data_IF_302335926085
#
_entry.id   IF_302335926085
#
_cell.length_a   1.000
_cell.length_b   1.000
_cell.length_c   1.000
_cell.angle_alpha   90.00
_cell.angle_beta   90.00
_cell.angle_gamma   90.00
#
_symmetry.space_group_name_H-M   'P 1'
#
loop_
_entity.id
_entity.type
_entity.pdbx_description
1 polymer ?
#
# COMPACT_ATOMS: atom_id res chain seq x y z
N UNK A 1 59.18 39.87 9.40
CA UNK A 1 60.41 39.84 9.51
C UNK A 1 60.42 40.22 11.09
N UNK A 2 61.90 39.98 11.57
CA UNK A 2 61.69 40.63 13.91
C UNK A 2 62.68 40.97 13.09
N UNK A 3 62.05 42.47 13.53
CA UNK A 3 62.76 43.48 13.21
C UNK A 3 63.44 43.56 15.34
N UNK A 4 64.62 43.10 14.73
CA UNK A 4 65.75 43.30 16.06
C UNK A 4 66.83 43.91 15.33
N UNK A 5 67.43 45.05 16.24
CA UNK A 5 68.31 45.78 16.34
C UNK A 5 69.46 44.97 15.86
N UNK A 6 70.50 45.46 14.75
CA UNK A 6 71.53 44.63 14.57
C UNK A 6 72.22 44.33 15.45
N UNK A 7 72.69 43.41 15.45
CA UNK A 7 74.07 42.46 16.54
C UNK A 7 75.12 42.88 16.01
N UNK A 8 75.92 43.58 17.43
CA UNK A 8 77.08 43.64 17.83
C UNK A 8 78.00 43.02 17.62
N UNK A 9 79.45 43.15 16.32
CA UNK A 9 79.81 42.14 16.11
C UNK A 9 81.19 41.82 17.23
N UNK A 10 81.32 40.43 17.43
CA UNK A 10 82.95 40.34 18.49
C UNK A 10 84.01 41.14 17.95
N UNK A 11 84.64 41.19 18.84
CA UNK A 11 86.04 42.02 18.63
C UNK A 11 86.79 40.86 17.81
N UNK A 12 87.81 41.25 17.13
CA UNK A 12 89.00 40.40 16.54
C UNK A 12 89.79 39.25 17.35
N UNK A 13 89.39 37.87 16.88
CA UNK A 13 90.40 36.93 17.77
C UNK A 13 91.75 36.54 17.13
N UNK A 14 92.98 36.88 17.69
CA UNK A 14 94.25 36.06 17.16
C UNK A 14 94.19 34.44 17.31
N UNK A 15 94.66 33.61 16.87
CA UNK A 15 94.40 32.42 16.92
C UNK A 15 96.28 31.81 16.35
N UNK A 16 97.01 31.35 16.80
CA UNK A 16 98.17 30.62 16.92
C UNK A 16 97.68 29.09 16.48
N UNK A 17 98.25 28.88 14.55
CA UNK A 17 98.04 27.97 13.95
C UNK A 17 99.30 27.01 14.14
N UNK A 18 99.52 25.57 14.33
CA UNK A 18 100.28 24.75 13.98
C UNK A 18 99.69 24.06 12.41
N UNK A 19 100.23 24.20 11.42
CA UNK A 19 100.15 23.22 10.19
C UNK A 19 100.34 21.91 10.68
N UNK A 20 99.50 21.09 10.52
CA UNK A 20 99.96 19.39 10.24
C UNK A 20 101.03 19.45 9.17
N UNK A 21 101.22 19.81 7.99
CA UNK A 21 101.85 20.11 7.16
C UNK A 21 102.77 20.57 7.02
N UNK A 22 104.46 19.84 7.53
CA UNK A 22 105.13 20.64 7.88
C UNK A 22 106.74 20.46 6.63
N UNK A 23 106.57 21.72 5.74
CA UNK A 23 108.06 21.39 4.63
C UNK A 23 108.77 23.01 4.62
N UNK A 24 109.88 23.09 4.38
CA UNK A 24 110.87 24.16 4.30
C UNK A 24 110.16 24.70 3.48
N UNK A 25 109.44 24.53 2.48
CA UNK A 25 108.83 25.48 1.14
C UNK A 25 107.32 26.13 1.65
N UNK A 26 106.80 25.35 2.46
CA UNK A 26 105.23 26.00 3.11
C UNK A 26 105.47 26.70 4.33
N UNK A 27 104.91 27.46 4.32
CA UNK A 27 104.85 28.57 5.70
C UNK A 27 106.06 29.58 6.05
N UNK A 28 106.97 30.17 4.46
CA UNK A 28 108.12 30.87 4.52
C UNK A 28 109.06 30.31 5.58
N UNK A 29 109.19 28.80 5.86
CA UNK A 29 109.86 28.46 6.96
C UNK A 29 109.31 28.16 8.42
N UNK A 30 108.29 29.22 8.71
CA UNK A 30 107.45 29.42 10.11
C UNK A 30 107.15 27.45 10.59
N UNK A 31 107.29 27.45 11.65
CA UNK A 31 106.48 26.53 12.57
C UNK A 31 105.04 26.50 12.52
N UNK A 32 104.85 28.01 12.73
CA UNK A 32 103.04 28.52 13.31
C UNK A 32 102.63 29.59 12.06
N UNK A 33 101.93 30.10 12.21
CA UNK A 33 101.19 30.99 11.60
C UNK A 33 100.09 31.44 12.66
N UNK A 34 99.83 33.04 12.83
CA UNK A 34 98.58 33.64 13.48
C UNK A 34 98.03 34.10 12.64
N UNK A 35 96.98 33.91 12.91
CA UNK A 35 95.39 34.08 12.35
C UNK A 35 94.61 35.03 12.90
N UNK A 36 94.43 35.97 12.48
CA UNK A 36 92.98 36.95 12.91
C UNK A 36 92.16 37.03 12.26
N UNK A 37 91.12 36.17 13.14
CA UNK A 37 89.64 36.07 12.46
C UNK A 37 89.11 37.51 12.93
N UNK A 38 88.22 37.51 12.33
CA UNK A 38 87.09 38.85 12.32
C UNK A 38 85.65 38.10 11.82
N UNK A 39 85.03 38.21 12.48
CA UNK A 39 83.30 38.32 12.22
C UNK A 39 82.97 38.93 11.02
N UNK A 40 82.34 38.32 9.80
CA UNK A 40 81.85 38.93 8.91
C UNK A 40 80.68 39.91 9.39
N UNK A 41 80.22 41.11 8.59
CA UNK A 41 79.51 41.95 9.27
C UNK A 41 78.34 41.31 8.18
N UNK A 42 76.99 40.96 9.15
CA UNK A 42 75.94 40.31 8.35
C UNK A 42 75.19 42.03 8.13
N UNK A 43 74.45 42.00 7.22
CA UNK A 43 73.10 42.89 6.96
C UNK A 43 71.44 42.65 6.98
N UNK A 44 71.18 42.93 8.17
CA UNK A 44 69.94 43.50 9.19
C UNK A 44 68.97 43.18 8.03
N UNK A 45 69.00 43.60 6.74
CA UNK A 45 67.94 43.40 5.79
C UNK A 45 68.37 42.21 4.48
N UNK A 46 69.39 41.42 5.05
CA UNK A 46 69.85 39.92 3.82
C UNK A 46 68.29 39.43 4.35
N UNK A 47 67.49 38.83 3.15
CA UNK A 47 66.91 37.88 3.32
C UNK A 47 67.38 36.50 3.53
N UNK A 48 66.78 35.46 3.78
CA UNK A 48 67.32 33.92 4.31
C UNK A 48 67.73 33.22 2.78
N UNK A 49 69.33 32.88 2.64
CA UNK A 49 70.03 32.73 1.71
C UNK A 49 69.10 31.03 1.02
N UNK A 50 69.23 30.69 2.47
CA UNK A 50 68.91 28.55 1.69
C UNK A 50 67.44 28.50 1.72
N UNK A 51 67.14 27.11 0.98
CA UNK A 51 65.45 26.93 0.82
C UNK A 51 65.88 25.86 2.46
N UNK A 52 65.16 26.22 3.73
CA UNK A 52 65.27 24.92 4.91
C UNK A 52 64.38 23.78 4.82
N UNK A 53 63.39 23.60 3.61
CA UNK A 53 62.57 23.09 3.61
C UNK A 53 62.31 21.72 2.94
N UNK A 54 64.01 21.38 3.17
CA UNK A 54 64.02 19.97 2.32
C UNK A 54 64.16 18.91 3.91
N UNK A 55 63.22 18.13 3.98
CA UNK A 55 62.73 16.99 4.14
C UNK A 55 63.62 15.64 3.96
N UNK A 56 64.80 15.50 4.77
CA UNK A 56 65.16 13.64 4.67
C UNK A 56 65.13 12.93 5.75
N UNK A 57 65.17 11.16 5.13
CA UNK A 57 64.18 10.12 6.37
C UNK A 57 64.76 10.46 7.95
N UNK A 58 64.15 9.93 8.68
CA UNK A 58 64.91 10.08 9.79
C UNK A 58 66.29 9.02 10.47
N UNK A 59 66.92 9.41 10.45
CA UNK A 59 68.20 9.06 10.73
C UNK A 59 68.27 7.49 11.40
N UNK A 60 69.20 6.70 11.42
CA UNK A 60 69.22 5.19 12.19
C UNK A 60 68.80 5.68 13.38
N UNK A 61 68.00 4.84 14.34
CA UNK A 61 67.76 5.06 15.83
C UNK A 61 69.47 4.59 16.52
N UNK A 62 69.43 5.08 17.57
CA UNK A 62 70.70 4.49 18.24
C UNK A 62 70.61 3.27 18.84
N UNK A 63 71.93 2.39 18.43
CA UNK A 63 72.08 0.90 19.15
C UNK A 63 71.03 0.39 19.62
N UNK A 64 70.63 -0.66 19.59
CA UNK A 64 69.22 -1.08 20.59
C UNK A 64 69.81 -1.24 21.84
N UNK A 65 69.02 -1.00 23.05
CA UNK A 65 69.70 -1.42 24.17
C UNK A 65 69.25 -2.96 24.32
N UNK A 66 70.62 -3.31 25.41
CA UNK A 66 70.27 -4.95 25.65
C UNK A 66 69.19 -5.16 26.08
N UNK A 67 67.95 -5.85 25.89
CA UNK A 67 66.68 -6.09 26.79
C UNK A 67 66.78 -7.31 27.88
N UNK A 68 67.13 -6.77 28.95
CA UNK A 68 67.08 -7.84 30.32
C UNK A 68 66.07 -8.17 31.04
N UNK A 69 65.39 -8.85 30.04
CA UNK A 69 64.17 -9.72 30.72
C UNK A 69 64.62 -10.89 31.72
N UNK A 70 63.49 -11.37 32.34
CA UNK A 70 63.56 -12.87 32.89
C UNK A 70 63.84 -13.81 32.00
N UNK A 71 64.12 -15.20 32.55
CA UNK A 71 64.37 -16.25 31.70
C UNK A 71 62.56 -16.44 30.89
N UNK A 72 62.47 -17.02 29.91
CA UNK A 72 61.03 -17.04 29.31
C UNK A 72 59.92 -17.80 30.08
N UNK A 73 59.48 -17.84 30.72
CA UNK A 73 58.06 -18.50 31.67
C UNK A 73 57.99 -19.48 30.09
N UNK A 74 57.30 -20.77 30.58
CA UNK A 74 56.73 -21.30 29.62
C UNK A 74 55.73 -21.38 29.38
N UNK A 75 54.98 -20.87 28.29
CA UNK A 75 53.09 -21.30 27.94
C UNK A 75 52.67 -22.26 28.54
N UNK A 76 51.18 -22.52 28.89
CA UNK A 76 50.55 -23.41 28.76
C UNK A 76 49.92 -23.95 27.66
N UNK A 77 49.75 -24.75 26.46
CA UNK A 77 49.09 -25.44 25.61
C UNK A 77 47.50 -24.61 26.15
N UNK A 78 47.00 -24.95 27.43
CA UNK A 78 45.25 -24.66 28.11
C UNK A 78 45.27 -22.65 27.87
N UNK A 79 46.30 -22.01 28.49
CA UNK A 79 46.72 -20.57 28.54
C UNK A 79 46.37 -20.85 27.01
N UNK A 80 47.29 -20.98 26.21
CA UNK A 80 47.15 -20.77 24.94
C UNK A 80 46.29 -20.74 23.71
N UNK A 81 45.37 -21.50 23.77
CA UNK A 81 43.61 -21.89 23.74
C UNK A 81 43.03 -21.42 23.87
N UNK A 82 43.00 -20.42 25.19
CA UNK A 82 41.76 -20.02 25.81
C UNK A 82 41.92 -18.46 25.60
N UNK A 83 43.53 -17.92 25.12
CA UNK A 83 43.49 -16.52 24.96
C UNK A 83 43.93 -16.75 23.39
N UNK A 84 42.78 -17.90 22.33
CA UNK A 84 42.58 -17.90 21.28
C UNK A 84 41.48 -16.96 20.99
N UNK A 85 41.34 -15.44 20.51
CA UNK A 85 40.01 -14.18 20.16
C UNK A 85 39.98 -15.04 19.00
N UNK A 86 38.54 -15.42 19.00
CA UNK A 86 37.25 -15.71 18.09
C UNK A 86 37.67 -14.57 16.61
N UNK A 87 37.51 -14.74 15.28
CA UNK A 87 37.34 -14.25 14.38
C UNK A 87 36.26 -13.39 14.62
N UNK A 88 36.40 -12.18 14.46
CA UNK A 88 34.95 -10.73 14.57
C UNK A 88 34.13 -11.17 12.93
N UNK A 89 33.20 -11.98 12.88
CA UNK A 89 32.35 -11.92 12.03
C UNK A 89 30.87 -11.46 12.03
N UNK A 90 31.32 -9.87 11.27
CA UNK A 90 30.37 -8.78 11.45
C UNK A 90 28.84 -8.98 10.25
N UNK A 91 28.19 -8.64 10.95
CA UNK A 91 26.48 -8.69 10.50
C UNK A 91 26.49 -7.61 9.36
N UNK A 92 27.35 -6.47 9.43
CA UNK A 92 26.90 -5.18 8.73
C UNK A 92 28.67 -5.20 7.43
N UNK A 93 29.48 -5.78 7.79
CA UNK A 93 30.88 -5.41 6.87
C UNK A 93 31.40 -6.55 6.78
N UNK A 94 31.41 -6.78 5.14
CA UNK A 94 32.65 -7.61 4.89
C UNK A 94 33.78 -6.71 3.33
N UNK A 95 35.09 -6.63 4.30
CA UNK A 95 35.37 -5.61 3.18
C UNK A 95 36.34 -6.48 2.34
N UNK A 96 36.33 -7.46 2.75
CA UNK A 96 37.25 -8.40 1.71
C UNK A 96 36.36 -9.39 1.01
N UNK A 97 34.98 -9.22 1.17
CA UNK A 97 33.83 -10.16 0.57
C UNK A 97 34.11 -11.58 0.81
N UNK A 98 34.25 -12.27 2.28
CA UNK A 98 34.65 -13.84 2.36
C UNK A 98 33.02 -14.19 2.49
N UNK A 99 33.37 -15.51 1.62
CA UNK A 99 31.74 -16.46 1.85
C UNK A 99 31.88 -16.80 3.29
N UNK A 100 31.21 -16.49 4.12
CA UNK A 100 30.98 -16.78 4.91
C UNK A 100 29.48 -17.76 5.64
N UNK A 101 29.67 -19.39 6.20
CA UNK A 101 28.16 -20.05 6.05
C UNK A 101 27.44 -18.92 7.33
N UNK A 102 26.04 -19.23 7.11
CA UNK A 102 24.77 -18.87 8.12
C UNK A 102 24.82 -18.88 9.23
N UNK A 103 25.38 -20.51 9.66
CA UNK A 103 25.42 -20.43 11.32
C UNK A 103 26.41 -19.72 11.68
N UNK A 104 27.76 -19.19 11.30
CA UNK A 104 28.73 -18.19 11.81
C UNK A 104 28.06 -16.60 11.62
N UNK A 105 27.72 -16.64 10.90
CA UNK A 105 26.95 -14.94 10.58
C UNK A 105 25.53 -15.11 11.51
N UNK A 106 24.93 -15.96 11.86
CA UNK A 106 24.08 -15.63 12.99
C UNK A 106 24.13 -16.52 14.44
N UNK A 107 25.72 -16.83 14.77
CA UNK A 107 26.33 -17.32 15.85
C UNK A 107 25.78 -15.98 16.86
N UNK A 108 26.74 -14.84 16.83
CA UNK A 108 26.79 -13.75 17.99
C UNK A 108 25.32 -12.98 17.64
N UNK A 109 24.16 -13.61 17.05
CA UNK A 109 23.17 -12.66 17.17
C UNK A 109 22.36 -12.43 18.44
N UNK A 110 22.33 -13.38 19.50
CA UNK A 110 21.69 -13.28 20.65
C UNK A 110 20.49 -13.36 20.85
N UNK A 111 19.49 -12.95 20.10
CA UNK A 111 18.23 -13.06 19.58
C UNK A 111 17.54 -14.48 19.74
N UNK A 112 18.50 -15.41 19.55
CA UNK A 112 18.59 -16.86 19.89
C UNK A 112 18.63 -17.01 21.71
N UNK A 113 18.98 -16.41 21.80
CA UNK A 113 19.06 -16.89 23.23
C UNK A 113 18.45 -15.81 24.82
N UNK A 114 17.67 -14.92 23.76
CA UNK A 114 16.51 -14.20 24.61
C UNK A 114 15.14 -14.87 24.48
N UNK A 115 14.66 -15.83 25.72
CA UNK A 115 13.57 -16.37 25.70
C UNK A 115 12.36 -15.06 26.12
N UNK A 116 11.51 -15.05 25.51
CA UNK A 116 10.56 -14.25 25.19
C UNK A 116 9.20 -14.91 26.22
N UNK A 117 9.59 -13.62 28.01
CA UNK A 117 8.73 -14.11 29.05
C UNK A 117 7.04 -12.71 28.99
N UNK A 118 6.47 -13.62 29.55
CA UNK A 118 5.32 -12.58 29.31
C UNK A 118 4.26 -12.20 31.03
N UNK A 119 4.51 -11.12 31.39
CA UNK A 119 4.09 -10.41 32.89
C UNK A 119 2.51 -10.94 32.91
N UNK A 120 2.62 -11.51 33.92
CA UNK A 120 1.07 -11.56 34.41
C UNK A 120 0.35 -10.43 34.45
N UNK A 121 0.81 -9.36 34.66
CA UNK A 121 0.02 -7.86 34.79
C UNK A 121 -1.68 -7.76 33.20
N UNK A 122 -0.56 -8.48 32.49
CA UNK A 122 -1.38 -8.40 30.96
C UNK A 122 -2.44 -9.32 31.20
N UNK A 123 -2.96 -10.24 31.51
CA UNK A 123 -4.22 -10.91 32.47
C UNK A 123 -4.97 -10.48 33.22
N UNK A 124 -4.60 -9.49 34.04
CA UNK A 124 -4.89 -8.60 35.39
C UNK A 124 -5.65 -7.67 34.20
N UNK A 125 -5.01 -7.07 33.45
CA UNK A 125 -5.69 -6.15 32.70
C UNK A 125 -6.59 -6.42 31.75
N UNK A 126 -6.49 -7.35 31.46
CA UNK A 126 -7.49 -7.70 30.03
C UNK A 126 -8.86 -8.50 30.99
N UNK A 127 -8.30 -8.89 31.99
CA UNK A 127 -10.14 -9.31 33.25
C UNK A 127 -10.81 -8.06 33.38
N UNK A 128 -9.82 -7.02 33.83
CA UNK A 128 -10.28 -5.86 34.45
C UNK A 128 -11.19 -4.92 33.13
N UNK A 129 -10.35 -5.25 31.63
CA UNK A 129 -11.50 -4.40 30.80
C UNK A 129 -12.62 -5.45 30.08
N UNK A 130 -12.43 -6.81 30.35
CA UNK A 130 -13.58 -7.54 29.92
C UNK A 130 -14.82 -7.15 31.08
N UNK A 131 -14.34 -7.15 32.11
CA UNK A 131 -15.25 -6.64 33.35
C UNK A 131 -15.84 -5.11 33.23
N UNK A 132 -15.12 -4.34 33.04
CA UNK A 132 -15.79 -3.61 31.95
C UNK A 132 -16.38 -3.11 30.90
N UNK A 133 -16.26 -3.39 30.19
CA UNK A 133 -16.96 -3.84 29.11
C UNK A 133 -18.73 -4.05 29.23
N UNK A 134 -18.40 -5.72 30.04
CA UNK A 134 -20.10 -6.25 30.30
C UNK A 134 -20.74 -5.21 30.80
N UNK A 135 -19.77 -4.31 31.85
CA UNK A 135 -20.54 -3.47 33.34
C UNK A 135 -21.14 -2.84 32.00
N UNK A 136 -20.14 -2.18 31.61
CA UNK A 136 -20.77 -0.81 30.49
C UNK A 136 -21.89 -1.31 29.65
N UNK A 137 -21.83 -2.18 29.32
CA UNK A 137 -23.02 -2.71 28.28
C UNK A 137 -24.64 -3.13 29.03
N UNK A 138 -24.21 -3.40 29.95
CA UNK A 138 -25.26 -3.42 31.31
C UNK A 138 -25.81 -2.34 31.43
N UNK A 139 -25.62 -1.55 31.67
CA UNK A 139 -25.61 0.17 32.30
C UNK A 139 -26.15 0.80 30.98
N UNK A 140 -25.84 0.46 29.85
CA UNK A 140 -26.01 1.21 28.10
C UNK A 140 -27.74 0.48 27.95
N UNK A 141 -27.74 -1.04 27.88
CA UNK A 141 -29.23 -1.59 28.15
C UNK A 141 -29.72 -0.74 29.04
N UNK A 142 -29.80 -0.89 30.28
CA UNK A 142 -30.59 -0.58 31.24
C UNK A 142 -30.89 0.76 31.18
N UNK A 143 -30.01 1.76 30.85
CA UNK A 143 -30.76 3.18 30.54
C UNK A 143 -31.72 2.99 29.35
N UNK A 144 -31.24 2.45 27.97
CA UNK A 144 -31.76 2.58 26.93
C UNK A 144 -33.22 2.03 27.30
N UNK A 145 -33.63 0.59 28.07
CA UNK A 145 -34.94 0.06 28.59
C UNK A 145 -35.98 1.18 29.65
N UNK A 146 -35.06 1.86 30.17
CA UNK A 146 -35.28 3.07 31.23
C UNK A 146 -36.52 4.25 30.07
N UNK A 147 -35.66 4.68 29.24
CA UNK A 147 -35.66 5.53 28.24
C UNK A 147 -36.83 5.02 27.12
N UNK A 148 -37.03 3.84 26.83
CA UNK A 148 -37.88 3.32 25.88
C UNK A 148 -39.50 3.31 26.44
N UNK A 149 -39.67 2.84 28.06
CA UNK A 149 -40.03 2.88 28.98
C UNK A 149 -40.96 4.08 29.33
N UNK A 150 -39.98 4.90 29.38
CA UNK A 150 -40.29 6.47 29.75
C UNK A 150 -41.16 7.41 28.75
N UNK A 151 -40.33 6.66 27.49
CA UNK A 151 -40.93 7.45 26.29
C UNK A 151 -42.15 6.49 25.47
N UNK A 152 -43.05 5.31 25.97
CA UNK A 152 -44.13 4.51 25.63
C UNK A 152 -44.94 5.69 26.99
N UNK A 153 -44.34 5.62 28.30
CA UNK A 153 -45.70 6.05 28.81
C UNK A 153 -45.69 7.68 28.96
N UNK A 154 -44.79 7.90 27.65
CA UNK A 154 -45.08 9.74 27.35
C UNK A 154 -45.82 9.51 26.10
N UNK A 155 -45.66 8.43 25.42
CA UNK A 155 -46.75 8.73 24.75
C UNK A 155 -48.36 7.92 24.64
N UNK A 156 -48.82 7.16 25.49
CA UNK A 156 -49.52 6.82 26.69
C UNK A 156 -49.82 8.09 26.98
N UNK A 157 -49.27 8.84 27.59
CA UNK A 157 -50.37 10.53 28.18
C UNK A 157 -50.28 11.24 26.55
N UNK A 158 -49.78 11.42 25.72
CA UNK A 158 -50.37 12.07 24.78
C UNK A 158 -51.60 11.52 23.76
N UNK A 159 -51.50 10.47 23.62
CA UNK A 159 -52.83 9.34 23.31
C UNK A 159 -53.85 9.75 23.69
N UNK A 160 -53.69 9.61 25.94
CA UNK A 160 -55.31 9.79 26.44
C UNK A 160 -55.52 11.68 26.34
N UNK A 161 -54.57 12.24 26.58
CA UNK A 161 -55.10 13.45 26.16
C UNK A 161 -55.36 14.09 24.87
N UNK A 162 -55.10 13.63 23.82
CA UNK A 162 -56.09 13.73 22.47
C UNK A 162 -57.33 12.64 22.67
N UNK A 163 -57.51 11.89 23.16
CA UNK A 163 -58.27 11.10 23.60
C UNK A 163 -59.78 12.21 24.11
N UNK A 164 -59.38 12.70 25.30
CA UNK A 164 -59.78 13.39 26.21
C UNK A 164 -60.39 14.97 25.36
N UNK A 165 -59.75 15.21 24.41
CA UNK A 165 -59.44 16.48 23.72
C UNK A 165 -60.93 15.92 22.09
N UNK A 166 -60.64 14.87 21.63
CA UNK A 166 -61.63 14.59 20.56
C UNK A 166 -62.90 14.14 21.38
N UNK A 167 -63.03 13.63 23.05
CA UNK A 167 -63.98 13.39 23.67
C UNK A 167 -64.68 15.06 23.91
N UNK A 168 -64.45 15.60 24.36
CA UNK A 168 -64.61 17.27 24.67
C UNK A 168 -64.82 18.02 23.33
N UNK A 169 -64.19 17.31 22.39
CA UNK A 169 -65.08 17.79 20.96
C UNK A 169 -66.15 17.64 20.35
N UNK A 170 -66.20 15.83 20.56
CA UNK A 170 -67.54 15.67 20.88
C UNK A 170 -68.53 15.92 21.24
N UNK A 171 -68.44 16.51 22.46
CA UNK A 171 -68.90 16.84 24.13
C UNK A 171 -69.79 17.96 23.28
N UNK A 172 -68.83 19.04 22.88
CA UNK A 172 -69.28 20.49 22.45
C UNK A 172 -69.93 20.40 20.74
N UNK A 173 -69.93 19.59 20.18
CA UNK A 173 -70.88 18.75 19.25
C UNK A 173 -72.14 18.46 19.57
N UNK A 174 -72.21 17.89 20.34
CA UNK A 174 -73.61 17.61 20.74
C UNK A 174 -73.77 18.23 22.04
N UNK A 175 -73.31 18.93 22.53
CA UNK A 175 -73.65 20.22 23.27
C UNK A 175 -74.75 21.23 22.76
N UNK A 176 -74.40 21.59 21.22
CA UNK A 176 -75.62 22.01 20.43
C UNK A 176 -76.87 21.19 20.38
N UNK A 177 -77.74 20.62 21.66
CA UNK A 177 -78.78 20.13 21.31
C UNK A 177 -79.18 21.68 22.88
N UNK A 178 -79.71 22.49 22.68
CA UNK A 178 -80.40 23.26 23.49
C UNK A 178 -81.84 22.62 23.53
N UNK A 179 -82.29 22.26 24.86
CA UNK A 179 -83.64 21.26 25.01
C UNK A 179 -84.80 22.18 24.80
N UNK A 180 -84.90 23.41 23.93
CA UNK A 180 -85.83 24.30 24.10
C UNK A 180 -86.71 24.52 22.60
N UNK A 181 -86.00 24.46 21.63
CA UNK A 181 -86.22 24.42 20.37
C UNK A 181 -86.75 23.24 19.51
N UNK A 182 -87.01 22.46 19.81
CA UNK A 182 -87.21 21.27 18.84
C UNK A 182 -88.02 21.21 18.51
N UNK A 183 -89.26 21.82 17.95
CA UNK A 183 -90.60 21.82 17.04
C UNK A 183 -90.92 22.05 15.95
N UNK A 184 -89.72 23.06 15.76
CA UNK A 184 -89.81 24.08 14.19
C UNK A 184 -88.39 23.95 13.43
N UNK A 185 -87.42 23.40 13.92
CA UNK A 185 -86.13 23.20 13.45
C UNK A 185 -86.07 21.72 12.69
N UNK A 186 -86.62 20.68 12.71
CA UNK A 186 -86.84 19.38 12.60
C UNK A 186 -87.82 19.32 11.58
N UNK A 187 -88.59 20.25 10.99
CA UNK A 187 -89.30 20.13 10.00
C UNK A 187 -88.26 20.75 8.88
N UNK A 188 -87.72 21.63 9.11
CA UNK A 188 -87.19 22.29 7.55
C UNK A 188 -85.82 21.74 7.76
N UNK A 189 -85.21 20.83 8.31
CA UNK A 189 -84.22 20.04 8.50
C UNK A 189 -84.51 18.97 7.59
N UNK A 190 -85.92 18.21 7.89
CA UNK A 190 -86.23 17.15 7.15
C UNK A 190 -86.99 17.68 5.59
N UNK A 191 -87.26 18.78 5.57
CA UNK A 191 -87.03 19.36 4.08
C UNK A 191 -86.11 19.78 3.31
N UNK A 192 -85.17 20.14 3.92
CA UNK A 192 -84.11 19.85 2.86
C UNK A 192 -83.17 18.62 2.85
N UNK A 193 -83.36 18.18 3.65
CA UNK A 193 -82.74 16.36 3.35
C UNK A 193 -83.43 15.47 2.69
N UNK A 194 -84.97 16.27 2.31
CA UNK A 194 -85.79 15.90 1.26
C UNK A 194 -85.18 16.67 -0.17
N UNK A 195 -85.34 17.63 -0.01
CA UNK A 195 -84.81 18.50 -1.15
C UNK A 195 -83.16 18.22 -1.82
N UNK A 196 -82.24 17.71 -1.01
CA UNK A 196 -81.19 17.68 -0.98
C UNK A 196 -80.92 15.91 -1.60
N UNK A 197 -81.75 15.00 -0.99
CA UNK A 197 -81.88 13.74 -2.01
C UNK A 197 -82.41 13.49 -2.91
N UNK A 198 -83.35 15.08 -3.39
CA UNK A 198 -84.24 14.84 -4.84
C UNK A 198 -82.87 15.80 -5.80
N UNK A 199 -81.96 16.76 -5.30
CA UNK A 199 -80.63 17.25 -5.92
C UNK A 199 -79.36 16.77 -6.28
N UNK A 200 -79.65 15.56 -5.30
CA UNK A 200 -78.43 14.89 -5.64
C UNK A 200 -78.75 13.36 -6.53
N UNK A 201 -80.31 12.64 -6.03
CA UNK A 201 -80.80 12.14 -7.10
C UNK A 201 -80.56 12.70 -8.71
N UNK A 202 -80.88 13.66 -8.32
CA UNK A 202 -80.86 14.42 -10.17
C UNK A 202 -79.30 15.00 -10.84
N UNK A 203 -78.50 15.51 -9.92
CA UNK A 203 -77.24 14.72 -9.64
C UNK A 203 -76.43 13.92 -10.29
N UNK A 204 -76.86 12.77 -9.97
CA UNK A 204 -76.11 11.67 -10.08
C UNK A 204 -76.80 11.12 -11.45
N UNK A 205 -78.38 11.63 -11.74
CA UNK A 205 -79.18 11.01 -12.96
C UNK A 205 -78.62 11.68 -14.36
N UNK A 206 -77.73 13.11 -13.80
CA UNK A 206 -76.96 13.85 -14.60
C UNK A 206 -75.76 13.27 -14.99
N UNK A 207 -75.06 12.57 -14.40
CA UNK A 207 -73.86 12.54 -13.94
C UNK A 207 -73.69 11.03 -14.70
N UNK A 208 -74.80 9.94 -14.41
CA UNK A 208 -75.17 8.80 -15.36
C UNK A 208 -75.64 8.34 -16.74
N UNK A 209 -75.87 9.69 -16.63
CA UNK A 209 -76.29 10.33 -18.27
C UNK A 209 -75.16 10.81 -18.96
N UNK A 210 -74.12 11.47 -18.49
CA UNK A 210 -73.06 12.14 -18.99
C UNK A 210 -71.85 11.33 -19.73
N UNK A 211 -71.59 10.36 -19.13
CA UNK A 211 -71.09 8.78 -19.87
C UNK A 211 -70.89 7.58 -18.52
N UNK A 212 -71.43 6.78 -18.67
CA UNK A 212 -71.64 5.62 -18.47
C UNK A 212 -70.45 5.09 -18.41
N UNK A 213 -69.60 4.76 -19.76
CA UNK A 213 -68.74 3.66 -20.03
C UNK A 213 -67.29 3.88 -19.37
N UNK A 214 -66.82 5.35 -18.96
CA UNK A 214 -65.96 6.00 -18.42
C UNK A 214 -65.56 5.53 -16.67
N UNK A 215 -66.54 5.82 -16.18
CA UNK A 215 -66.33 5.72 -14.59
C UNK A 215 -66.47 4.39 -14.09
N UNK A 216 -67.20 3.07 -14.49
CA UNK A 216 -66.63 2.01 -14.27
C UNK A 216 -65.76 1.19 -13.98
N UNK A 217 -64.55 1.56 -15.21
CA UNK A 217 -63.52 1.20 -14.51
C UNK A 217 -62.41 1.83 -13.58
N UNK A 218 -62.64 3.00 -14.16
CA UNK A 218 -61.70 3.89 -13.30
C UNK A 218 -61.90 3.78 -11.58
N UNK A 219 -63.04 4.12 -10.90
CA UNK A 219 -63.64 3.48 -10.11
C UNK A 219 -62.95 2.22 -9.65
N UNK A 220 -63.49 1.15 -10.19
CA UNK A 220 -63.06 -0.04 -9.70
C UNK A 220 -62.07 -0.06 -9.81
N UNK A 221 -60.84 0.37 -10.46
CA UNK A 221 -59.25 0.29 -10.70
C UNK A 221 -58.66 1.12 -9.18
N UNK A 222 -59.27 2.34 -8.62
CA UNK A 222 -59.22 2.47 -7.27
C UNK A 222 -59.83 2.43 -6.41
N UNK A 223 -60.38 1.22 -6.18
CA UNK A 223 -60.61 0.26 -4.99
C UNK A 223 -60.56 -1.47 -4.60
N UNK A 224 -59.41 -1.60 -5.85
CA UNK A 224 -58.78 -3.19 -5.70
C UNK A 224 -57.43 -2.59 -4.59
N UNK A 225 -57.52 -3.58 -4.45
CA UNK A 225 -56.21 -3.93 -2.89
C UNK A 225 -54.90 -4.10 -3.92
N UNK A 226 -54.07 -3.72 -3.32
CA UNK A 226 -52.75 -3.92 -4.08
C UNK A 226 -52.41 -4.88 -4.65
N UNK A 227 -52.50 -6.03 -3.48
CA UNK A 227 -52.85 -7.43 -3.79
C UNK A 227 -52.95 -8.00 -5.26
N UNK A 228 -53.94 -7.47 -5.45
CA UNK A 228 -55.00 -8.08 -6.88
C UNK A 228 -54.56 -7.51 -7.59
N UNK A 229 -53.99 -5.89 -7.85
CA UNK A 229 -53.39 -5.42 -9.29
C UNK A 229 -52.34 -5.83 -9.13
N UNK A 230 -51.63 -6.45 -8.54
CA UNK A 230 -50.33 -7.38 -8.63
C UNK A 230 -50.69 -8.46 -9.16
N UNK A 231 -51.80 -9.37 -8.71
CA UNK A 231 -52.27 -10.90 -9.37
C UNK A 231 -52.93 -10.14 -10.56
N UNK A 232 -53.50 -9.54 -11.23
CA UNK A 232 -54.05 -9.13 -12.44
C UNK A 232 -53.27 -8.52 -13.46
N UNK A 233 -51.87 -8.43 -13.08
CA UNK A 233 -50.25 -8.10 -13.56
C UNK A 233 -50.89 -6.44 -14.38
N UNK A 234 -51.89 -5.56 -13.61
CA UNK A 234 -51.79 -3.97 -14.42
C UNK A 234 -50.63 -3.13 -14.37
N UNK A 235 -50.11 -2.47 -15.26
CA UNK A 235 -48.62 -2.15 -15.29
C UNK A 235 -48.61 -0.67 -14.13
N UNK A 236 -48.68 -0.88 -12.87
CA UNK A 236 -48.58 0.85 -12.18
C UNK A 236 -47.27 1.57 -13.27
N UNK A 237 -48.28 2.79 -13.83
CA UNK A 237 -47.40 3.55 -14.00
C UNK A 237 -46.84 4.61 -13.42
N UNK A 238 -45.62 3.65 -13.30
CA UNK A 238 -44.71 4.73 -12.34
C UNK A 238 -44.14 6.15 -12.89
N UNK A 239 -45.64 6.98 -12.32
CA UNK A 239 -45.16 8.48 -12.18
C UNK A 239 -44.33 8.70 -11.72
N UNK A 240 -42.93 8.99 -12.59
CA UNK A 240 -41.45 9.50 -11.94
C UNK A 240 -41.67 11.04 -11.95
N UNK A 241 -41.86 11.74 -10.89
CA UNK A 241 -41.99 13.55 -10.45
C UNK A 241 -40.79 13.85 -11.40
N UNK A 242 -39.42 13.09 -11.84
CA UNK A 242 -38.34 14.22 -11.70
C UNK A 242 -38.24 13.96 -13.57
N UNK A 243 -37.31 14.95 -14.41
CA UNK A 243 -37.09 14.43 -15.33
C UNK A 243 -36.04 13.01 -15.89
N UNK A 244 -36.33 12.46 -16.39
CA UNK A 244 -35.96 11.21 -16.45
C UNK A 244 -34.40 11.30 -17.78
N UNK A 245 -33.20 11.13 -16.79
CA UNK A 245 -32.16 11.32 -17.22
C UNK A 245 -32.05 9.77 -18.13
N UNK A 246 -30.82 10.15 -19.09
CA UNK A 246 -30.43 9.02 -20.54
C UNK A 246 -29.68 8.33 -19.52
N UNK A 247 -30.30 6.87 -19.80
CA UNK A 247 -29.66 5.66 -18.68
C UNK A 247 -27.93 5.30 -19.62
N UNK A 248 -27.65 5.53 -20.18
CA UNK A 248 -26.50 5.73 -21.23
C UNK A 248 -25.04 6.74 -20.44
N UNK A 249 -25.71 7.97 -19.65
CA UNK A 249 -25.22 8.79 -19.27
C UNK A 249 -25.02 8.28 -17.59
N UNK A 250 -25.79 7.73 -16.99
CA UNK A 250 -24.85 6.77 -15.86
C UNK A 250 -24.42 5.75 -15.91
N UNK A 251 -23.43 5.70 -14.62
CA UNK A 251 -22.46 4.69 -15.49
C UNK A 251 -21.43 4.94 -15.94
N UNK A 252 -20.87 6.35 -16.63
CA UNK A 252 -19.80 6.87 -17.06
C UNK A 252 -18.93 7.24 -16.25
N UNK A 253 -17.70 6.78 -16.20
CA UNK A 253 -16.65 6.75 -14.93
C UNK A 253 -16.09 7.97 -15.02
N UNK A 254 -16.41 9.12 -16.46
CA UNK A 254 -15.59 10.48 -16.85
C UNK A 254 -15.69 11.32 -15.55
N UNK A 255 -14.52 11.66 -15.07
CA UNK A 255 -14.22 12.66 -14.14
C UNK A 255 -14.28 12.40 -12.96
N UNK A 256 -13.84 11.08 -12.19
CA UNK A 256 -13.15 10.75 -10.89
C UNK A 256 -11.67 10.24 -11.10
N UNK A 257 -11.33 10.20 -11.99
CA UNK A 257 -9.89 9.19 -12.28
C UNK A 257 -9.00 10.62 -12.89
N UNK A 258 -9.63 11.74 -13.41
CA UNK A 258 -9.03 13.02 -14.35
C UNK A 258 -8.59 14.05 -13.41
N UNK A 259 -8.55 13.38 -12.09
CA UNK A 259 -7.97 14.53 -11.48
C UNK A 259 -6.64 14.93 -10.94
N UNK A 260 -6.30 16.75 -11.19
CA UNK A 260 -4.79 17.07 -10.74
C UNK A 260 -4.42 16.58 -9.82
N UNK A 261 -3.04 15.22 -9.76
CA UNK A 261 -2.82 14.62 -8.83
C UNK A 261 -1.62 15.66 -7.68
N UNK A 262 -1.75 16.22 -7.30
CA UNK A 262 -1.84 17.10 -5.84
C UNK A 262 -0.33 18.22 -6.78
N UNK A 263 -0.05 18.01 -7.83
CA UNK A 263 0.69 18.94 -8.30
C UNK A 263 2.41 17.96 -8.51
N UNK A 264 1.92 16.43 -8.27
CA UNK A 264 3.22 15.92 -8.92
C UNK A 264 3.51 15.47 -10.06
N UNK A 265 4.96 16.40 -10.30
CA UNK A 265 4.87 16.42 -11.47
C UNK A 265 5.55 15.34 -12.59
N UNK A 266 5.96 14.09 -11.64
CA UNK A 266 6.24 13.34 -12.50
C UNK A 266 4.83 12.15 -12.83
N UNK A 267 3.74 12.33 -12.56
CA UNK A 267 2.08 11.75 -12.99
C UNK A 267 2.25 12.42 -14.31
N UNK A 268 2.45 12.42 -15.81
CA UNK A 268 2.77 13.01 -16.80
C UNK A 268 0.89 12.39 -17.51
N UNK A 269 -0.22 12.99 -16.74
CA UNK A 269 -1.50 12.86 -16.93
C UNK A 269 -1.67 14.30 -17.85
N UNK A 270 -1.35 14.42 -19.26
CA UNK A 270 -1.36 15.60 -19.57
C UNK A 270 -2.91 15.54 -20.42
N UNK A 271 -3.20 14.58 -20.86
CA UNK A 271 -3.92 14.06 -21.98
C UNK A 271 -4.72 12.94 -21.55
N UNK A 272 -5.96 13.25 -21.77
CA UNK A 272 -7.28 12.24 -21.42
C UNK A 272 -7.50 10.91 -22.10
N UNK A 273 -6.90 11.17 -23.85
CA UNK A 273 -7.14 10.09 -23.99
C UNK A 273 -5.41 9.96 -25.03
N UNK A 274 -5.41 8.50 -25.17
CA UNK A 274 -4.31 7.82 -26.36
C UNK A 274 -3.92 8.39 -27.40
N UNK A 275 -3.21 8.72 -28.08
CA UNK A 275 -2.79 9.25 -29.59
C UNK A 275 -3.25 8.40 -30.42
N UNK A 276 -3.32 6.75 -30.24
CA UNK A 276 -3.89 5.85 -31.22
C UNK A 276 -4.69 5.02 -30.63
N UNK A 277 -5.73 4.54 -31.35
CA UNK A 277 -6.72 3.86 -30.45
C UNK A 277 -6.19 2.25 -30.35
N UNK A 278 -4.88 2.11 -31.01
CA UNK A 278 -4.04 0.94 -31.17
C UNK A 278 -4.84 0.09 -29.98
N UNK A 279 -4.14 0.40 -28.35
CA UNK A 279 -4.40 -0.49 -27.11
C UNK A 279 -5.92 -1.29 -27.35
N UNK A 280 -7.09 -0.19 -27.37
CA UNK A 280 -8.25 -0.57 -27.37
C UNK A 280 -8.64 -1.73 -28.61
N UNK A 281 -7.88 -1.25 -29.60
CA UNK A 281 -8.40 -2.54 -30.80
C UNK A 281 -7.34 -3.72 -30.69
N UNK A 282 -6.24 -3.59 -29.85
CA UNK A 282 -5.23 -4.87 -29.76
C UNK A 282 -6.14 -6.05 -28.94
N UNK A 283 -6.89 -5.83 -28.43
CA UNK A 283 -7.59 -6.79 -27.46
C UNK A 283 -8.26 -7.69 -28.35
N UNK A 284 -8.51 -7.12 -29.60
CA UNK A 284 -9.77 -7.84 -30.83
C UNK A 284 -8.78 -7.60 -32.14
N UNK A 285 -7.49 -7.34 -32.35
CA UNK A 285 -6.69 -7.36 -33.55
C UNK A 285 -7.29 -8.44 -34.22
N UNK A 286 -7.26 -9.66 -33.64
CA UNK A 286 -7.49 -11.05 -34.38
C UNK A 286 -7.89 -12.00 -33.21
N UNK A 287 -8.97 -12.48 -32.60
CA UNK A 287 -9.74 -13.92 -32.53
C UNK A 287 -10.37 -14.34 -33.17
N UNK A 288 -9.72 -15.29 -34.09
CA UNK A 288 -11.13 -15.77 -35.13
C UNK A 288 -12.02 -17.26 -33.90
N UNK A 289 -12.90 -16.18 -33.92
CA UNK A 289 -14.35 -17.68 -32.98
C UNK A 289 -14.55 -18.61 -33.80
N UNK A 290 -14.43 -19.85 -33.36
CA UNK A 290 -15.16 -21.01 -34.42
C UNK A 290 -16.03 -21.38 -34.01
N UNK A 291 -16.90 -20.10 -33.32
CA UNK A 291 -18.39 -20.30 -33.43
C UNK A 291 -19.12 -18.97 -34.40
N UNK A 292 -18.60 -18.25 -34.71
CA UNK A 292 -18.53 -17.32 -36.06
C UNK A 292 -18.86 -18.07 -37.06
N UNK A 293 -17.34 -18.58 -37.56
CA UNK A 293 -16.82 -19.26 -38.96
C UNK A 293 -18.11 -20.42 -39.20
N UNK A 294 -18.69 -20.84 -38.44
CA UNK A 294 -19.68 -22.12 -38.29
C UNK A 294 -20.88 -21.56 -38.95
N UNK A 295 -21.27 -20.86 -38.86
CA UNK A 295 -22.60 -20.60 -39.17
C UNK A 295 -22.25 -19.34 -40.91
N UNK A 296 -21.16 -19.19 -40.99
CA UNK A 296 -21.61 -18.77 -42.17
C UNK A 296 -20.65 -19.44 -43.24
N UNK A 297 -19.87 -20.67 -42.99
CA UNK A 297 -19.69 -21.32 -44.33
C UNK A 297 -19.72 -22.85 -43.61
N UNK A 298 -20.47 -22.98 -43.11
CA UNK A 298 -21.03 -25.00 -42.91
C UNK A 298 -19.53 -26.17 -42.80
N UNK A 299 -20.26 -26.68 -41.80
CA UNK A 299 -19.36 -27.78 -41.72
C UNK A 299 -18.63 -28.75 -42.95
N UNK A 300 -18.83 -28.20 -44.12
CA UNK A 300 -18.07 -27.93 -45.54
C UNK A 300 -16.49 -27.99 -45.36
N UNK A 301 -15.88 -27.02 -44.78
CA UNK A 301 -14.04 -27.12 -44.91
C UNK A 301 -13.61 -27.79 -43.87
N UNK A 302 -14.55 -28.19 -42.71
CA UNK A 302 -13.88 -29.44 -42.22
C UNK A 302 -14.29 -30.82 -42.81
N UNK A 303 -14.97 -31.04 -43.39
CA UNK A 303 -14.75 -32.31 -44.36
C UNK A 303 -13.87 -32.11 -45.80
N UNK A 304 -13.92 -31.01 -46.02
CA UNK A 304 -12.49 -31.02 -47.07
C UNK A 304 -11.48 -31.13 -47.01
N UNK A 305 -11.09 -30.95 -45.72
CA UNK A 305 -9.80 -31.07 -44.59
C UNK A 305 -9.44 -32.59 -44.60
N UNK A 306 -10.48 -33.13 -43.88
CA UNK A 306 -10.25 -34.67 -43.57
C UNK A 306 -10.29 -35.68 -44.94
N UNK A 307 -10.58 -34.96 -46.33
CA UNK A 307 -10.00 -35.90 -47.41
C UNK A 307 -8.99 -35.96 -47.85
N UNK A 308 -7.93 -37.05 -47.74
CA UNK A 308 -6.57 -37.67 -48.25
C UNK A 308 -7.04 -37.45 -49.48
N UNK A 309 -7.78 -36.71 -50.34
CA UNK A 309 -7.60 -36.38 -51.96
C UNK A 309 -6.05 -35.92 -52.33
N UNK A 310 -5.09 -35.49 -51.93
CA UNK A 310 -3.83 -35.17 -52.40
C UNK A 310 -2.84 -35.39 -51.46
N UNK A 311 -2.61 -36.69 -52.19
CA UNK A 311 -1.26 -37.39 -51.46
C UNK A 311 -0.34 -37.49 -52.72
N UNK A 312 0.97 -37.03 -52.77
CA UNK A 312 1.69 -37.27 -53.86
C UNK A 312 2.93 -38.21 -53.83
N UNK A 313 2.39 -38.76 -55.33
CA UNK A 313 3.21 -40.41 -56.08
C UNK A 313 5.12 -40.28 -55.56
N UNK A 314 5.22 -38.89 -55.37
CA UNK A 314 6.59 -38.80 -54.99
C UNK A 314 7.10 -37.79 -53.86
N UNK A 315 7.87 -38.82 -52.77
CA UNK A 315 7.84 -38.17 -51.70
C UNK A 315 9.39 -37.90 -51.66
N UNK A 316 10.09 -36.62 -50.82
CA UNK A 316 11.14 -36.41 -50.85
C UNK A 316 11.84 -36.97 -49.53
N UNK A 317 12.73 -37.21 -50.12
CA UNK A 317 13.58 -37.90 -49.24
C UNK A 317 14.11 -37.21 -47.46
N UNK A 318 13.76 -37.23 -47.03
CA UNK A 318 13.88 -36.42 -45.90
C UNK A 318 12.63 -36.22 -44.67
N UNK A 319 11.40 -36.79 -45.11
CA UNK A 319 10.32 -36.32 -44.36
C UNK A 319 9.77 -37.30 -44.06
N UNK A 320 9.87 -37.84 -42.56
CA UNK A 320 9.62 -38.91 -41.71
C UNK A 320 7.90 -38.26 -41.17
N UNK A 321 6.84 -39.17 -41.89
CA UNK A 321 5.74 -38.80 -41.42
C UNK A 321 5.13 -39.41 -39.83
N UNK A 322 5.43 -39.17 -38.85
CA UNK A 322 5.33 -40.06 -37.90
C UNK A 322 6.08 -38.40 -36.99
N UNK A 323 5.78 -37.35 -37.30
CA UNK A 323 5.81 -36.77 -35.88
C UNK A 323 4.39 -36.04 -36.08
N UNK A 324 3.94 -35.81 -35.00
CA UNK A 324 2.57 -35.47 -34.36
C UNK A 324 2.83 -33.90 -34.16
N UNK A 325 1.85 -32.91 -34.99
CA UNK A 325 1.22 -31.26 -34.90
C UNK A 325 2.50 -30.25 -34.19
N UNK A 326 3.61 -29.92 -35.13
CA UNK A 326 4.13 -28.72 -34.49
C UNK A 326 2.99 -27.53 -34.09
N UNK A 327 2.89 -27.24 -32.93
CA UNK A 327 2.42 -26.47 -31.92
C UNK A 327 3.68 -26.01 -30.95
N UNK A 328 4.63 -24.76 -31.08
CA UNK A 328 5.22 -25.06 -30.84
C UNK A 328 6.65 -23.64 -31.37
N UNK A 329 6.76 -22.80 -30.62
CA UNK A 329 8.20 -21.95 -31.42
C UNK A 329 9.21 -22.49 -31.47
N UNK A 330 9.97 -21.81 -32.47
CA UNK A 330 11.22 -22.43 -33.04
C UNK A 330 12.28 -23.09 -32.21
N UNK A 331 12.53 -23.58 -32.22
CA UNK A 331 13.90 -24.33 -31.39
C UNK A 331 15.00 -23.96 -32.41
N UNK A 332 16.06 -23.42 -32.12
CA UNK A 332 17.61 -23.26 -32.13
C UNK A 332 18.59 -24.41 -31.52
N UNK A 333 19.75 -24.75 -33.01
CA UNK A 333 20.20 -25.46 -32.49
C UNK A 333 21.35 -25.13 -31.37
N UNK A 334 21.61 -25.93 -30.51
CA UNK A 334 23.01 -26.39 -29.76
C UNK A 334 23.25 -25.30 -28.75
N UNK A 335 23.39 -25.31 -27.76
CA UNK A 335 23.69 -24.14 -26.88
C UNK A 335 24.82 -24.89 -26.13
N UNK A 336 25.94 -24.15 -26.29
CA UNK A 336 27.18 -24.74 -25.95
C UNK A 336 27.60 -25.09 -24.77
N UNK A 337 26.59 -24.15 -23.90
CA UNK A 337 26.98 -24.00 -22.43
C UNK A 337 26.28 -24.89 -21.61
N UNK A 338 25.45 -25.72 -21.97
CA UNK A 338 24.71 -27.12 -21.17
C UNK A 338 24.14 -26.78 -19.97
N UNK A 339 23.35 -25.71 -20.30
CA UNK A 339 22.52 -24.86 -19.53
C UNK A 339 20.86 -25.46 -19.60
N UNK A 340 20.69 -26.51 -20.36
CA UNK A 340 19.41 -26.92 -20.67
C UNK A 340 19.66 -28.33 -19.59
N UNK A 341 20.62 -29.06 -19.77
CA UNK A 341 20.86 -30.17 -18.98
C UNK A 341 21.04 -30.12 -17.70
N UNK A 342 21.32 -28.95 -16.98
CA UNK A 342 21.16 -28.08 -15.96
C UNK A 342 19.64 -28.08 -15.09
N UNK A 343 19.31 -27.38 -15.98
CA UNK A 343 17.80 -27.50 -15.75
C UNK A 343 17.27 -28.45 -15.82
N UNK A 344 16.93 -29.96 -16.39
CA UNK A 344 16.50 -30.80 -16.16
C UNK A 344 16.78 -31.64 -15.20
N UNK A 345 18.21 -31.63 -14.78
CA UNK A 345 18.25 -31.95 -13.30
C UNK A 345 17.97 -31.54 -12.52
N UNK A 346 17.98 -30.26 -12.58
CA UNK A 346 17.17 -29.47 -11.22
C UNK A 346 15.43 -30.05 -11.28
N UNK A 347 15.05 -30.39 -11.87
CA UNK A 347 13.47 -30.73 -12.35
C UNK A 347 13.05 -31.97 -11.76
N UNK A 348 14.75 -33.60 -11.94
CA UNK A 348 14.35 -34.61 -11.68
C UNK A 348 13.99 -34.44 -10.27
N UNK A 349 15.08 -33.65 -9.73
CA UNK A 349 14.50 -33.99 -8.00
C UNK A 349 13.66 -33.05 -7.58
N UNK A 350 12.70 -32.23 -7.79
CA UNK A 350 11.97 -31.69 -7.03
C UNK A 350 10.15 -31.94 -7.20
N UNK A 351 10.25 -33.13 -7.36
CA UNK A 351 8.60 -33.98 -7.38
C UNK A 351 8.26 -35.00 -6.87
N UNK A 352 8.24 -35.09 -5.77
CA UNK A 352 7.57 -35.91 -4.20
C UNK A 352 6.35 -35.21 -4.53
N UNK A 353 4.88 -35.49 -5.09
CA UNK A 353 3.81 -35.25 -4.02
C UNK A 353 2.95 -36.12 -3.35
N UNK A 354 2.92 -35.36 -2.56
CA UNK A 354 2.14 -36.13 -1.14
C UNK A 354 0.44 -35.98 -1.50
N UNK A 355 -0.58 -36.96 -1.28
CA UNK A 355 -1.88 -36.62 -1.75
C UNK A 355 -2.86 -35.78 -0.65
N UNK A 356 -3.92 -35.27 -1.15
CA UNK A 356 -4.83 -34.79 -0.61
C UNK A 356 -6.06 -35.56 -0.41
N UNK A 357 -6.71 -35.79 0.36
CA UNK A 357 -7.90 -36.02 0.60
C UNK A 357 -8.70 -35.09 1.32
N UNK A 358 -9.94 -35.32 0.57
CA UNK A 358 -10.84 -33.88 0.94
C UNK A 358 -12.07 -34.22 1.47
N UNK A 359 -12.66 -33.04 2.30
CA UNK A 359 -14.00 -32.92 2.99
C UNK A 359 -14.08 -31.42 3.00
N UNK A 360 -14.84 -30.60 2.38
CA UNK A 360 -15.55 -29.51 3.01
C UNK A 360 -17.36 -30.09 3.05
N UNK A 361 -18.14 -29.64 3.76
CA UNK A 361 -18.83 -28.25 3.86
C UNK A 361 -19.37 -27.62 5.03
N UNK A 362 -19.59 -26.71 5.04
CA UNK A 362 -20.70 -25.89 4.64
C UNK A 362 -20.69 -24.43 5.17
N UNK A 363 -21.00 -23.75 5.05
CA UNK A 363 -22.29 -21.97 5.93
C UNK A 363 -21.15 -21.35 6.72
N UNK A 364 -21.64 -19.96 7.10
CA UNK A 364 -22.49 -19.22 6.53
C UNK A 364 -21.71 -17.75 6.51
N UNK A 365 -22.20 -16.56 5.65
CA UNK A 365 -21.66 -15.40 5.82
C UNK A 365 -22.61 -14.59 6.83
N UNK A 366 -22.15 -13.58 7.47
CA UNK A 366 -22.33 -11.97 7.35
C UNK A 366 -21.46 -11.06 7.95
N UNK A 367 -21.08 -9.85 6.87
CA UNK A 367 -21.53 -8.65 7.01
C UNK A 367 -21.07 -8.07 8.24
N UNK A 368 -20.29 -6.54 8.35
CA UNK A 368 -19.55 -5.59 9.04
C UNK A 368 -18.82 -4.90 8.43
N UNK A 369 -19.38 -3.94 7.91
CA UNK A 369 -18.67 -2.28 7.66
C UNK A 369 -18.43 -1.63 8.51
N UNK A 370 -17.30 -0.74 8.55
CA UNK A 370 -16.90 0.47 8.51
C UNK A 370 -15.13 0.81 9.10
N UNK A 371 -14.80 1.17 8.24
CA UNK A 371 -14.78 2.95 8.36
C UNK A 371 -14.11 3.49 9.47
N UNK A 372 -12.80 4.10 10.02
CA UNK A 372 -12.75 5.27 9.90
C UNK A 372 -11.23 6.09 10.09
N UNK A 373 -10.69 6.74 8.86
CA UNK A 373 -10.58 8.40 9.58
C UNK A 373 -9.08 8.48 9.95
N UNK A 374 -8.36 9.18 9.17
CA UNK A 374 -7.62 10.58 9.54
C UNK A 374 -8.97 11.39 8.79
#
# INVERSE_FOLDING_TARGET
MPVRAADKLAPAQYIRYTPSQQGVAFNSGAKQRVIRMVEMQKDPMEPPRFKINKKIPRGPPSPPAPVMHSPSRKMTVKEQQEWKIPPCISNWKNAKGYTIPLDKRLAADGRGLQTVHINENFAKLAEALYIADRKAREAVEMRAQVERKMAQKEKEKHEEKLREMAQKARERRAGIKTHVEKEDGEARERDEIRHDRRKERQHDRNLSRAAPDKRSKLQRNENRDISEVIALGVPNPRTSNEVQYDQRLFNQSKGMDSGFAGGEDEIYNVYDQAWRGGKDMAQNIYRPSKNLDKDMYGDDLEARIKTNRFVPDKEFSGSDRRQRGREGPVQFEEDPFGLDKFLEEAKQHGGSKRPSDSSRPKEHEHEGKKRRKE
#
